data_IF_328644209620
#
_entry.id   IF_328644209620
#
_cell.length_a   1.000
_cell.length_b   1.000
_cell.length_c   1.000
_cell.angle_alpha   90.00
_cell.angle_beta   90.00
_cell.angle_gamma   90.00
#
_symmetry.space_group_name_H-M   'P 1'
#
loop_
_entity.id
_entity.type
_entity.pdbx_description
1 polymer ?
#
# COMPACT_ATOMS: atom_id res chain seq x y z
N UNK A 1 -20.83 17.11 8.99
CA UNK A 1 -20.26 15.90 8.96
C UNK A 1 -18.61 16.10 8.89
N UNK A 2 -18.25 14.86 10.23
CA UNK A 2 -17.04 15.33 10.59
C UNK A 2 -15.96 14.53 9.00
N UNK A 3 -14.85 15.25 8.97
CA UNK A 3 -13.45 15.17 8.12
C UNK A 3 -12.63 13.98 9.07
N UNK A 4 -12.51 13.12 8.49
CA UNK A 4 -10.92 12.16 8.95
C UNK A 4 -10.11 13.15 8.57
N UNK A 5 -9.06 13.10 9.78
CA UNK A 5 -7.61 13.63 9.69
C UNK A 5 -6.96 12.90 9.08
N UNK A 6 -6.22 13.11 8.05
CA UNK A 6 -5.06 12.50 7.51
C UNK A 6 -4.15 11.96 8.92
N UNK A 7 -3.92 10.71 8.21
CA UNK A 7 -2.82 9.63 9.08
C UNK A 7 -1.92 9.87 8.58
N UNK A 8 -0.63 9.96 9.39
CA UNK A 8 0.67 10.21 9.35
C UNK A 8 1.46 9.06 9.36
N UNK A 9 2.12 8.19 8.95
CA UNK A 9 3.21 6.99 8.91
C UNK A 9 4.67 7.41 8.26
N UNK A 10 5.60 7.17 9.29
CA UNK A 10 6.88 6.84 8.29
C UNK A 10 7.26 5.30 8.28
N UNK A 11 7.83 5.18 7.45
CA UNK A 11 8.51 3.69 7.01
C UNK A 11 9.87 3.73 6.45
N UNK A 12 10.55 2.76 7.21
CA UNK A 12 12.00 2.53 6.49
C UNK A 12 12.16 2.58 5.28
N UNK A 13 12.77 2.01 4.07
CA UNK A 13 12.86 1.43 2.58
C UNK A 13 14.18 0.94 2.43
N UNK A 14 14.93 0.17 1.72
CA UNK A 14 15.80 -0.30 1.17
C UNK A 14 16.58 0.59 0.57
N UNK A 15 15.81 0.90 -0.48
CA UNK A 15 16.50 1.34 -1.68
C UNK A 15 15.24 2.87 -2.04
N UNK A 16 15.42 4.02 -1.89
CA UNK A 16 14.83 4.85 -1.94
C UNK A 16 13.90 4.85 -3.54
N UNK A 17 15.35 5.06 -4.44
CA UNK A 17 14.89 5.09 -5.86
C UNK A 17 13.49 4.39 -6.52
N UNK A 18 13.77 2.93 -6.24
CA UNK A 18 12.95 1.99 -6.31
C UNK A 18 11.48 2.38 -5.59
N UNK A 19 11.52 2.95 -3.76
CA UNK A 19 10.50 3.29 -3.41
C UNK A 19 9.50 4.78 -4.00
N UNK A 20 10.18 5.39 -4.44
CA UNK A 20 9.48 6.53 -5.23
C UNK A 20 9.07 6.43 -6.37
N UNK A 21 9.50 5.43 -7.14
CA UNK A 21 8.64 4.64 -8.41
C UNK A 21 7.52 4.37 -8.10
N UNK A 22 7.32 3.08 -7.09
CA UNK A 22 6.51 2.38 -6.49
C UNK A 22 5.41 3.34 -5.84
N UNK A 23 5.43 4.65 -5.28
CA UNK A 23 4.46 4.93 -4.77
C UNK A 23 4.30 6.12 -5.49
N UNK A 24 5.06 6.91 -6.61
CA UNK A 24 4.49 7.88 -7.64
C UNK A 24 3.83 6.90 -8.54
N UNK A 25 4.75 6.25 -9.62
CA UNK A 25 4.67 6.01 -11.04
C UNK A 25 3.61 4.79 -11.06
N UNK A 26 3.68 3.81 -9.93
CA UNK A 26 2.70 2.59 -9.78
C UNK A 26 1.50 3.02 -9.02
N UNK A 27 1.57 3.53 -7.62
CA UNK A 27 0.42 3.37 -7.09
C UNK A 27 0.17 5.28 -7.25
N UNK A 28 0.72 5.81 -8.35
CA UNK A 28 -0.09 6.93 -8.66
C UNK A 28 0.01 8.32 -7.20
N UNK A 29 0.90 8.38 -6.38
CA UNK A 29 0.46 9.09 -4.99
C UNK A 29 1.26 9.89 -5.60
N UNK A 30 1.09 11.56 -4.79
CA UNK A 30 0.89 12.82 -5.29
C UNK A 30 2.30 12.83 -4.44
N UNK A 31 3.60 13.45 -5.35
CA UNK A 31 4.71 13.64 -4.12
C UNK A 31 4.62 14.84 -3.52
N UNK A 32 5.46 15.02 -1.94
CA UNK A 32 5.88 16.62 -1.60
C UNK A 32 6.95 16.74 -1.39
N UNK A 33 7.29 16.80 0.31
CA UNK A 33 8.55 16.72 -0.04
C UNK A 33 9.66 16.09 -0.42
N UNK A 34 10.82 16.39 -0.54
CA UNK A 34 11.78 15.07 -0.25
C UNK A 34 13.19 15.68 -0.09
N UNK A 35 14.28 14.72 0.41
CA UNK A 35 15.38 14.86 0.09
C UNK A 35 16.48 13.53 -0.47
N UNK A 36 17.78 13.50 0.17
CA UNK A 36 18.76 12.22 -0.51
C UNK A 36 18.59 11.13 0.30
N UNK A 37 17.32 11.27 1.48
CA UNK A 37 17.23 10.22 2.59
C UNK A 37 15.91 9.84 2.98
N UNK A 38 14.90 11.16 1.96
CA UNK A 38 13.63 10.45 2.97
C UNK A 38 12.61 11.33 1.41
N UNK A 39 11.74 10.68 1.74
CA UNK A 39 10.66 11.28 0.21
C UNK A 39 8.91 11.23 1.41
N UNK A 40 8.09 11.73 0.83
CA UNK A 40 6.71 12.55 1.13
C UNK A 40 6.11 12.37 0.35
N UNK A 41 4.59 11.32 0.32
CA UNK A 41 3.77 11.22 -0.37
C UNK A 41 2.59 11.41 0.29
N UNK A 42 1.07 12.31 -0.69
CA UNK A 42 -0.32 11.74 -0.36
C UNK A 42 -0.29 10.21 -0.81
N UNK A 43 -0.74 9.87 0.38
CA UNK A 43 -1.01 8.12 0.17
C UNK A 43 -2.58 8.30 0.45
N UNK A 44 -3.09 8.85 -0.58
CA UNK A 44 -5.20 8.49 -0.78
C UNK A 44 -5.43 8.90 0.57
N UNK A 45 -4.97 10.52 0.44
CA UNK A 45 -5.19 11.34 1.39
C UNK A 45 -4.22 11.47 2.96
N UNK A 46 -3.58 10.64 3.04
CA UNK A 46 -2.70 10.17 4.29
C UNK A 46 -1.66 10.69 3.77
N UNK A 47 -0.47 10.76 4.89
CA UNK A 47 0.26 11.26 4.79
C UNK A 47 1.78 9.86 4.91
N UNK A 48 2.58 9.62 4.05
CA UNK A 48 3.39 8.72 4.36
C UNK A 48 4.94 9.09 3.81
N UNK A 49 5.57 8.89 4.46
CA UNK A 49 7.13 9.02 4.70
C UNK A 49 8.25 8.14 4.84
N UNK A 50 8.82 7.89 2.99
CA UNK A 50 9.61 6.76 3.29
C UNK A 50 11.12 7.39 3.47
N UNK A 51 11.62 6.69 4.15
CA UNK A 51 13.53 7.17 4.98
C UNK A 51 14.06 5.88 4.24
N UNK A 52 14.89 6.29 4.01
CA UNK A 52 15.71 5.07 3.19
C UNK A 52 16.92 4.51 4.63
N UNK A 53 16.82 3.39 4.78
CA UNK A 53 17.52 2.41 6.06
C UNK A 53 18.33 0.84 4.37
N UNK A 54 19.16 1.67 4.34
CA UNK A 54 20.09 0.06 3.73
C UNK A 54 20.06 -0.67 4.41
N UNK A 55 20.60 -1.08 5.62
CA UNK A 55 20.22 -1.96 6.46
C UNK A 55 18.87 -2.95 7.11
N UNK A 56 18.24 -2.11 6.68
CA UNK A 56 16.86 -2.57 7.11
C UNK A 56 16.44 -3.80 6.75
N UNK A 57 15.97 -5.14 7.68
CA UNK A 57 15.76 -6.11 6.99
C UNK A 57 14.37 -6.62 7.56
N UNK A 58 13.55 -6.74 6.03
CA UNK A 58 11.91 -7.07 6.48
C UNK A 58 11.82 -8.21 7.13
N UNK A 59 11.90 -8.44 8.45
CA UNK A 59 11.40 -9.83 9.44
C UNK A 59 10.09 -9.57 9.36
N UNK A 60 8.90 -10.35 8.40
CA UNK A 60 7.74 -10.23 8.58
C UNK A 60 7.37 -11.56 9.32
N UNK A 61 6.34 -11.15 9.99
CA UNK A 61 5.23 -12.80 10.74
C UNK A 61 3.85 -12.75 9.80
N UNK A 62 3.85 -13.76 9.57
CA UNK A 62 2.28 -14.32 9.23
C UNK A 62 1.61 -14.73 9.84
N UNK A 63 0.14 -14.23 9.66
CA UNK A 63 -1.07 -14.66 10.09
C UNK A 63 -1.57 -15.66 9.03
N UNK A 64 -2.55 -16.48 8.99
CA UNK A 64 -3.14 -17.23 8.52
C UNK A 64 -4.41 -16.43 8.43
N UNK A 65 -4.92 -16.07 7.43
CA UNK A 65 -6.41 -15.46 7.36
C UNK A 65 -7.42 -15.71 6.13
N UNK A 66 -8.80 -16.28 6.53
CA UNK A 66 -9.52 -16.66 5.28
C UNK A 66 -8.27 -17.38 4.25
N UNK A 67 -7.13 -18.63 4.88
CA UNK A 67 -6.47 -19.61 4.00
C UNK A 67 -5.49 -18.70 3.84
N UNK A 68 -4.94 -17.74 3.85
CA UNK A 68 -4.48 -16.91 3.19
C UNK A 68 -2.84 -16.42 4.08
N UNK A 69 -1.89 -16.58 3.62
CA UNK A 69 -0.49 -16.12 4.77
C UNK A 69 -0.35 -14.91 4.66
N UNK A 70 -0.85 -13.90 5.71
CA UNK A 70 -1.21 -12.78 5.71
C UNK A 70 0.44 -12.41 6.42
N UNK A 71 1.54 -11.46 5.74
CA UNK A 71 2.63 -10.80 6.19
C UNK A 71 1.96 -9.24 7.14
N UNK A 72 2.63 -9.55 8.49
CA UNK A 72 2.68 -8.45 9.43
C UNK A 72 3.91 -8.14 9.61
N UNK A 73 4.19 -6.82 9.76
CA UNK A 73 3.30 -5.63 9.59
C UNK A 73 2.96 -5.37 7.93
N UNK A 74 1.70 -4.93 8.03
CA UNK A 74 1.77 -4.24 6.97
C UNK A 74 0.32 -3.53 6.76
N UNK A 75 0.08 -2.34 5.54
CA UNK A 75 -0.69 -1.08 6.14
C UNK A 75 -1.02 -0.76 4.33
N UNK A 76 -2.33 -0.94 4.62
CA UNK A 76 -2.88 -0.12 3.14
C UNK A 76 -4.11 1.32 3.33
N UNK A 77 -4.64 1.05 1.90
CA UNK A 77 -6.01 2.28 2.33
C UNK A 77 -7.11 0.84 1.52
N UNK A 78 -8.49 1.28 1.88
CA UNK A 78 -9.84 0.79 1.09
C UNK A 78 -10.00 1.34 0.10
N UNK A 79 -10.52 0.82 -0.79
CA UNK A 79 -10.39 1.23 -1.61
C UNK A 79 -12.05 1.13 -1.80
N UNK A 80 -12.91 1.76 -2.71
CA UNK A 80 -14.24 1.73 -2.80
C UNK A 80 -14.31 0.80 -3.59
N UNK A 81 -15.61 -0.61 -3.85
CA UNK A 81 -15.73 -1.05 -3.94
C UNK A 81 -15.96 -1.33 -6.06
N UNK A 82 -16.53 -0.09 -6.33
CA UNK A 82 -16.43 0.02 -7.77
C UNK A 82 -15.19 0.41 -8.06
N UNK A 83 -13.99 1.05 -7.47
CA UNK A 83 -12.99 1.43 -7.89
C UNK A 83 -11.77 0.32 -8.20
N UNK A 84 -12.28 -0.58 -7.24
CA UNK A 84 -11.48 -1.68 -6.81
C UNK A 84 -10.66 -2.19 -8.04
N UNK A 85 -11.55 -2.93 -9.13
CA UNK A 85 -10.98 -4.34 -10.03
C UNK A 85 -10.49 -3.26 -10.95
N UNK A 86 -10.25 -1.78 -11.33
CA UNK A 86 -9.73 -0.64 -12.32
C UNK A 86 -7.99 -0.71 -11.50
N UNK A 87 -8.38 -0.73 -10.59
CA UNK A 87 -7.15 -0.41 -9.51
C UNK A 87 -6.08 -1.61 -9.38
N UNK A 88 -6.90 -2.89 -9.11
CA UNK A 88 -6.15 -4.15 -9.50
C UNK A 88 -5.37 -4.01 -10.80
N UNK A 89 -5.78 -3.76 -11.50
CA UNK A 89 -5.78 -3.89 -13.39
C UNK A 89 -4.44 -3.26 -13.34
N UNK A 90 -4.52 -1.82 -12.84
CA UNK A 90 -3.56 -1.25 -13.16
C UNK A 90 -2.13 -1.14 -12.53
N UNK A 91 -2.21 -1.82 -11.59
CA UNK A 91 -1.18 -2.43 -10.85
C UNK A 91 -1.12 -3.79 -11.37
N UNK A 92 -1.69 -4.54 -12.05
CA UNK A 92 -0.92 -5.87 -13.07
C UNK A 92 -0.51 -5.51 -13.91
N UNK A 93 -1.01 -4.46 -15.03
CA UNK A 93 -0.41 -3.89 -16.02
C UNK A 93 0.89 -3.14 -15.36
N UNK A 94 1.27 -2.88 -14.46
CA UNK A 94 2.19 -2.42 -14.48
C UNK A 94 3.38 -3.92 -13.74
N UNK A 95 3.38 -4.47 -13.95
CA UNK A 95 4.24 -5.66 -13.39
C UNK A 95 4.23 -5.92 -11.76
N UNK A 96 3.19 -6.05 -11.36
CA UNK A 96 3.18 -5.88 -9.82
C UNK A 96 3.15 -7.55 -9.31
N UNK A 97 4.04 -8.47 -8.82
CA UNK A 97 3.83 -9.42 -7.90
C UNK A 97 2.77 -9.28 -6.87
N UNK A 98 1.63 -9.46 -6.79
CA UNK A 98 0.28 -10.02 -5.99
C UNK A 98 0.97 -10.66 -4.77
N UNK A 99 1.50 -10.42 -3.14
CA UNK A 99 1.60 -10.99 -2.41
C UNK A 99 0.43 -12.10 -2.08
N UNK A 100 -0.91 -11.59 -2.24
CA UNK A 100 -2.31 -12.06 -2.03
C UNK A 100 -3.10 -11.38 -2.93
N UNK A 101 -3.23 -12.51 -4.71
CA UNK A 101 -3.74 -11.92 -5.37
C UNK A 101 -5.29 -11.54 -4.95
N UNK A 102 -6.05 -10.39 -5.75
CA UNK A 102 -7.09 -9.74 -5.69
C UNK A 102 -8.22 -11.02 -5.98
N UNK A 103 -9.18 -10.50 -4.69
CA UNK A 103 -10.65 -11.50 -4.46
C UNK A 103 -11.53 -10.87 -3.89
N UNK A 104 -12.98 -11.54 -3.73
CA UNK A 104 -13.81 -11.55 -3.36
C UNK A 104 -13.85 -12.33 -1.75
N UNK A 105 -14.15 -11.61 -0.89
CA UNK A 105 -14.36 -12.57 0.48
C UNK A 105 -15.83 -12.18 0.75
N UNK A 106 -16.21 -13.36 1.15
CA UNK A 106 -17.72 -13.51 1.84
C UNK A 106 -18.57 -13.32 0.87
N UNK A 107 -18.46 -13.59 -0.54
CA UNK A 107 -18.87 -13.62 -1.94
C UNK A 107 -20.44 -14.10 -1.62
N UNK A 108 -21.50 -13.21 -1.82
CA UNK A 108 -22.63 -13.76 -2.06
C UNK A 108 -23.24 -13.87 -0.56
N UNK A 109 -22.69 -13.18 0.77
CA UNK A 109 -23.23 -13.34 1.74
C UNK A 109 -22.96 -11.96 2.24
N UNK A 110 -23.12 -11.55 3.57
CA UNK A 110 -23.80 -10.53 4.39
C UNK A 110 -21.93 -9.75 4.72
N UNK A 111 -21.61 -8.84 4.42
CA UNK A 111 -20.20 -8.19 4.62
C UNK A 111 -19.24 -8.47 3.33
N UNK A 112 -19.77 -9.02 2.10
CA UNK A 112 -18.46 -9.06 1.18
C UNK A 112 -18.10 -8.20 0.67
N UNK A 113 -16.55 -8.56 0.39
CA UNK A 113 -15.76 -6.84 0.51
C UNK A 113 -14.70 -8.03 -1.29
N UNK A 114 -13.82 -6.88 -1.19
CA UNK A 114 -12.87 -8.15 -2.34
C UNK A 114 -11.59 -6.94 -1.55
#
# INVERSE_FOLDING_TARGET
MSKLSPFHLAIPVKNLSESKNFYKNILGCKPGRESEEWADYDFFGHQLVIHVDPNHEEKKHHNEVDGKSVPIPHFGVVIPWDDFDNFAKSLSNNNIDFVIEPYVRFEGLPGEQK
#
